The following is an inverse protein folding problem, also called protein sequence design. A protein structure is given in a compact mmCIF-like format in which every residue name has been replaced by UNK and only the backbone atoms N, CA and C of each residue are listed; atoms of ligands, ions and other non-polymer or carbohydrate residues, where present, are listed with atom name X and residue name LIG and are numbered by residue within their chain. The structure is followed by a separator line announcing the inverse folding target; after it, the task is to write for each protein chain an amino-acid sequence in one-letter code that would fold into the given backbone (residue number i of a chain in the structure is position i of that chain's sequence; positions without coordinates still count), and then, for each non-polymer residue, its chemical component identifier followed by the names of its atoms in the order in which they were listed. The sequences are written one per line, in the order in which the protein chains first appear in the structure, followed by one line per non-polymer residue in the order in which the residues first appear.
data_IF_464780413716
#
_entry.id   IF_464780413716
#
_cell.length_a   1.000
_cell.length_b   1.000
_cell.length_c   1.000
_cell.angle_alpha   90.00
_cell.angle_beta   90.00
_cell.angle_gamma   90.00
#
_symmetry.space_group_name_H-M   'P 1'
#
loop_
_entity.id
_entity.type
_entity.pdbx_description
1 polymer ?
#
# COMPACT_ATOMS: atom_id res chain seq x y z
N UNK A 1 15.45 -12.09 -3.46
CA UNK A 1 14.49 -11.33 -3.57
C UNK A 1 14.45 -10.65 -2.00
N UNK A 2 13.75 -9.44 -1.80
CA UNK A 2 13.36 -8.89 -0.25
C UNK A 2 12.41 -10.01 0.20
N UNK A 3 10.82 -10.07 -1.06
CA UNK A 3 10.14 -11.05 -0.60
C UNK A 3 9.89 -12.50 -0.07
N UNK A 4 11.11 -13.13 -0.44
CA UNK A 4 11.45 -14.20 0.37
C UNK A 4 11.86 -14.67 1.94
N UNK A 5 11.39 -15.41 2.54
CA UNK A 5 12.05 -15.52 4.13
C UNK A 5 11.07 -16.70 4.50
N UNK A 6 11.88 -17.04 5.45
CA UNK A 6 11.13 -18.32 6.65
C UNK A 6 10.23 -17.61 7.36
N UNK A 7 9.73 -16.44 7.95
CA UNK A 7 8.82 -16.13 8.26
C UNK A 7 8.49 -14.69 8.56
N UNK A 8 7.59 -14.28 7.57
CA UNK A 8 7.10 -12.69 7.21
C UNK A 8 6.51 -12.09 8.15
N UNK A 9 6.94 -11.74 9.59
CA UNK A 9 6.82 -10.60 10.42
C UNK A 9 5.60 -9.28 9.94
N UNK A 10 5.82 -8.80 9.01
CA UNK A 10 5.89 -7.66 8.83
C UNK A 10 3.95 -8.13 7.93
N UNK A 11 4.56 -9.46 7.41
CA UNK A 11 3.62 -9.72 5.87
C UNK A 11 1.83 -9.39 5.56
N UNK A 12 1.19 -8.96 7.24
CA UNK A 12 0.16 -8.53 6.83
C UNK A 12 -0.28 -6.45 7.71
N UNK A 13 1.00 -5.78 7.70
CA UNK A 13 1.05 -4.96 8.35
C UNK A 13 0.86 -3.82 6.82
N UNK A 14 0.20 -3.15 7.06
CA UNK A 14 -0.03 -2.32 5.91
C UNK A 14 0.91 -0.91 6.05
N UNK A 15 1.48 -0.36 5.34
CA UNK A 15 2.59 0.51 5.60
C UNK A 15 1.93 1.89 6.33
N UNK A 16 0.71 2.52 6.29
CA UNK A 16 0.44 3.36 7.28
C UNK A 16 0.43 2.78 8.33
N UNK A 17 0.35 1.60 8.87
CA UNK A 17 0.67 1.18 10.37
C UNK A 17 1.65 1.00 10.44
N UNK A 18 2.74 0.65 9.98
CA UNK A 18 4.22 0.62 10.26
C UNK A 18 4.78 1.82 10.94
N UNK A 19 4.27 2.92 10.66
CA UNK A 19 4.72 4.50 11.02
C UNK A 19 4.06 4.26 12.46
N UNK A 20 2.38 3.94 12.68
CA UNK A 20 2.57 4.00 14.10
C UNK A 20 3.11 3.06 14.97
N UNK A 21 3.09 2.27 14.82
CA UNK A 21 3.66 0.97 15.37
C UNK A 21 5.16 1.24 15.95
N UNK A 22 5.70 1.99 15.07
CA UNK A 22 7.55 2.49 14.64
C UNK A 22 6.98 4.06 16.08
N UNK A 23 6.40 4.93 16.08
CA UNK A 23 6.11 5.90 16.85
C UNK A 23 5.73 5.56 17.83
N UNK A 24 5.02 4.67 18.55
CA UNK A 24 3.99 4.06 19.61
C UNK A 24 5.59 3.06 20.41
N UNK A 25 6.26 2.24 19.60
CA UNK A 25 7.80 1.95 20.57
C UNK A 25 8.64 3.03 20.70
N UNK A 26 8.71 4.17 19.90
CA UNK A 26 9.73 5.14 20.12
C UNK A 26 8.94 5.86 21.74
N UNK A 27 8.04 6.00 21.66
CA UNK A 27 7.15 6.76 23.00
C UNK A 27 7.12 5.81 24.33
N UNK A 28 7.54 4.84 24.08
CA UNK A 28 6.96 3.74 25.13
C UNK A 28 8.00 2.81 25.57
N UNK A 29 9.04 2.92 24.69
CA UNK A 29 10.57 1.79 24.94
C UNK A 29 11.19 2.41 26.35
N UNK A 30 11.05 3.57 26.79
CA UNK A 30 11.51 3.90 28.12
C UNK A 30 13.38 4.05 28.04
N UNK A 31 14.26 4.35 27.20
CA UNK A 31 15.05 4.42 26.42
C UNK A 31 15.36 5.60 25.69
N UNK A 32 16.01 6.78 26.20
CA UNK A 32 15.77 8.19 25.08
C UNK A 32 16.77 7.19 23.98
N UNK A 33 17.74 7.05 23.99
CA UNK A 33 18.61 6.42 22.86
C UNK A 33 17.47 5.62 21.70
N UNK A 34 17.31 4.93 22.24
CA UNK A 34 16.36 4.33 21.39
C UNK A 34 15.20 5.25 20.70
N UNK A 35 14.52 5.81 21.77
CA UNK A 35 13.63 7.09 21.03
C UNK A 35 14.29 7.64 19.99
N UNK A 36 15.29 8.45 20.28
CA UNK A 36 15.92 9.35 19.61
C UNK A 36 15.65 8.62 17.97
N UNK A 37 16.84 7.17 17.65
CA UNK A 37 16.77 6.23 16.86
C UNK A 37 15.51 6.50 15.86
N UNK A 38 14.51 5.97 16.70
CA UNK A 38 13.53 5.55 16.62
C UNK A 38 12.72 6.76 15.66
N UNK A 39 12.75 7.86 16.24
CA UNK A 39 12.13 9.11 15.60
C UNK A 39 12.69 9.47 14.78
N UNK A 40 14.00 9.21 14.32
CA UNK A 40 14.96 9.72 13.02
C UNK A 40 14.46 8.41 12.22
N UNK A 41 14.82 7.47 12.23
CA UNK A 41 14.18 6.75 11.26
C UNK A 41 12.67 7.35 10.30
N UNK A 42 12.07 7.27 11.65
CA UNK A 42 10.30 8.12 11.21
C UNK A 42 10.61 9.23 10.04
N UNK A 43 11.59 9.87 10.82
CA UNK A 43 12.05 11.61 9.91
C UNK A 43 12.25 11.05 8.58
N UNK A 44 13.12 10.04 7.92
CA UNK A 44 13.52 9.58 7.07
C UNK A 44 12.64 9.28 5.97
N UNK A 45 12.84 9.97 4.54
CA UNK A 45 11.80 9.89 3.68
C UNK A 45 12.35 8.26 2.73
N UNK A 46 11.13 7.41 2.93
CA UNK A 46 10.90 6.23 2.11
C UNK A 46 11.52 6.19 0.98
N UNK A 47 13.35 5.90 -0.05
CA UNK A 47 13.41 5.39 -0.98
C UNK A 47 13.33 4.34 -1.21
N UNK A 48 13.65 4.11 -2.62
CA UNK A 48 13.98 2.82 -3.46
C UNK A 48 15.35 2.37 -2.78
N UNK A 49 15.80 1.45 -2.14
CA UNK A 49 16.62 1.10 -1.85
C UNK A 49 18.45 1.32 -2.87
N UNK A 50 17.84 0.67 -3.82
CA UNK A 50 18.60 0.05 -5.04
C UNK A 50 19.19 1.02 -6.04
N UNK A 51 18.69 2.16 -5.52
CA UNK A 51 19.91 3.35 -6.30
C UNK A 51 20.67 3.71 -5.47
N UNK A 52 21.73 4.36 -5.75
CA UNK A 52 22.90 5.30 -4.91
C UNK A 52 22.32 6.75 -4.81
N UNK A 53 22.43 6.83 -3.69
CA UNK A 53 22.10 8.60 -3.30
C UNK A 53 23.20 9.59 -4.37
N UNK A 54 22.84 10.48 -5.11
CA UNK A 54 22.96 11.47 -5.58
C UNK A 54 24.26 11.89 -4.60
N UNK A 55 25.62 12.39 -5.58
CA UNK A 55 26.93 12.86 -4.97
C UNK A 55 26.97 13.38 -4.03
N UNK A 56 25.53 14.04 -3.87
CA UNK A 56 25.53 14.82 -2.79
C UNK A 56 24.53 14.69 -1.64
N UNK A 57 24.04 13.23 -1.39
CA UNK A 57 23.29 12.65 -0.40
C UNK A 57 22.02 13.25 -0.45
N UNK A 58 21.09 13.76 -1.58
CA UNK A 58 20.02 13.60 -2.19
C UNK A 58 19.71 12.57 -2.56
N UNK A 59 18.38 11.73 -2.00
CA UNK A 59 17.18 11.18 -2.72
C UNK A 59 16.76 11.02 -4.02
N UNK A 60 17.12 9.94 -5.03
CA UNK A 60 16.76 10.89 -6.51
C UNK A 60 15.62 9.98 -6.56
N UNK A 61 15.07 9.03 -6.12
CA UNK A 61 13.67 8.74 -6.21
C UNK A 61 13.23 8.37 -4.69
N UNK A 62 11.38 8.40 -4.89
CA UNK A 62 10.75 8.44 -3.63
C UNK A 62 9.48 7.35 -4.43
N UNK A 63 9.39 6.05 -3.27
CA UNK A 63 9.04 4.98 -3.89
C UNK A 63 7.43 5.31 -4.28
N UNK A 64 6.75 6.22 -3.31
CA UNK A 64 5.53 6.70 -3.47
C UNK A 64 5.04 7.60 -5.01
N UNK A 65 6.23 7.91 -5.49
CA UNK A 65 6.37 8.11 -7.12
C UNK A 65 6.24 7.57 -8.10
N UNK A 66 6.43 6.04 -7.74
CA UNK A 66 5.98 4.73 -8.74
C UNK A 66 4.62 4.15 -8.30
N UNK A 67 4.41 4.06 -7.24
CA UNK A 67 3.09 3.16 -6.54
C UNK A 67 2.29 3.99 -6.31
N UNK A 68 2.10 5.51 -5.75
CA UNK A 68 1.08 6.19 -5.24
C UNK A 68 1.69 6.53 -3.79
N UNK A 69 0.48 7.08 -3.54
CA UNK A 69 0.58 7.44 -2.05
C UNK A 69 -0.15 6.50 -1.01
N UNK A 70 0.73 5.59 0.10
CA UNK A 70 0.46 4.96 0.67
C UNK A 70 -0.88 4.56 1.30
N UNK A 71 -1.46 6.18 1.70
CA UNK A 71 -2.66 6.07 2.27
C UNK A 71 -3.67 5.89 1.43
N UNK A 72 -3.51 5.85 0.20
CA UNK A 72 -4.78 5.86 -0.96
C UNK A 72 -4.84 4.23 -1.14
N UNK A 73 -3.50 3.64 -1.20
CA UNK A 73 -3.20 2.47 -1.67
C UNK A 73 -3.76 1.68 -0.17
N UNK A 74 -4.12 1.58 0.50
CA UNK A 74 -4.19 1.24 2.17
C UNK A 74 -5.46 0.91 2.27
N UNK A 75 -6.58 2.19 1.92
CA UNK A 75 -7.47 2.39 1.60
C UNK A 75 -8.27 1.81 0.82
N UNK A 76 -7.50 1.73 -0.46
CA UNK A 76 -8.43 0.76 -1.62
C UNK A 76 -7.68 -0.66 -1.03
N UNK A 77 -7.44 -0.66 -0.96
CA UNK A 77 -6.85 -1.92 -0.18
C UNK A 77 -8.17 -2.81 0.93
N UNK A 78 -8.56 -1.97 1.57
CA UNK A 78 -9.26 -2.15 3.09
C UNK A 78 -10.70 -1.78 1.98
N UNK A 79 -10.92 -1.17 1.51
CA UNK A 79 -12.38 -0.89 0.43
C UNK A 79 -12.61 -2.50 0.17
N UNK A 80 -11.57 -2.80 -0.95
CA UNK A 80 -11.93 -3.80 -2.17
C UNK A 80 -11.73 -5.50 -1.17
N UNK A 81 -11.13 -5.47 -0.27
CA UNK A 81 -10.42 -7.11 0.62
C UNK A 81 -11.95 -7.08 1.70
N UNK A 82 -12.02 -5.90 2.31
CA UNK A 82 -12.81 -5.90 3.25
C UNK A 82 -14.17 -5.73 2.84
N UNK A 83 -14.74 -5.24 2.50
CA UNK A 83 -15.93 -4.73 2.15
C UNK A 83 -16.05 -5.35 0.39
N UNK A 84 -15.78 -6.04 0.04
CA UNK A 84 -16.18 -6.18 -1.57
C UNK A 84 -16.65 -5.28 -2.53
N UNK A 85 -16.04 -3.96 -2.28
CA UNK A 85 -16.54 -3.18 -2.70
C UNK A 85 -15.57 -2.73 -4.98
N UNK A 86 -16.84 -2.43 -5.35
CA UNK A 86 -16.25 -2.18 -6.91
C UNK A 86 -15.53 -1.21 -7.02
N UNK A 87 -14.83 -0.46 -7.84
CA UNK A 87 -13.66 0.50 -8.57
C UNK A 87 -14.79 2.29 -8.27
N UNK A 88 -16.05 2.25 -8.47
CA UNK A 88 -17.10 2.67 -8.51
C UNK A 88 -16.99 3.60 -7.26
N UNK A 89 -17.85 2.37 -6.02
CA UNK A 89 -17.84 3.00 -4.94
C UNK A 89 -16.38 3.29 -3.97
N UNK A 90 -15.54 2.55 -4.39
CA UNK A 90 -14.24 2.35 -3.94
C UNK A 90 -13.63 4.42 -4.07
N UNK A 91 -13.87 4.10 -5.46
CA UNK A 91 -13.20 5.84 -5.62
C UNK A 91 -14.91 7.10 -4.85
N UNK A 92 -15.57 6.84 -4.86
CA UNK A 92 -16.99 7.57 -4.54
C UNK A 92 -16.39 8.24 -2.48
N UNK A 93 -15.95 7.17 -2.16
CA UNK A 93 -15.72 7.07 -0.90
C UNK A 93 -14.41 7.36 -0.41
N UNK A 94 -13.11 7.51 -1.80
CA UNK A 94 -12.33 7.98 -1.49
C UNK A 94 -12.54 9.60 -2.08
N UNK A 95 -12.61 10.18 -2.69
CA UNK A 95 -12.90 11.28 -3.19
C UNK A 95 -13.89 11.96 -1.61
N UNK A 96 -14.50 11.27 -0.89
CA UNK A 96 -15.64 11.47 0.36
C UNK A 96 -14.59 11.85 1.51
N UNK A 97 -13.63 10.64 1.62
CA UNK A 97 -12.91 10.80 2.83
C UNK A 97 -12.00 11.66 2.44
N UNK A 98 -11.00 11.50 1.48
CA UNK A 98 -9.76 12.11 0.81
C UNK A 98 -9.82 12.77 0.02
N UNK A 99 -10.93 13.74 -0.18
CA UNK A 99 -10.97 15.09 -0.77
C UNK A 99 -10.43 16.12 -0.77
N UNK A 100 -10.21 16.47 0.57
CA UNK A 100 -9.17 17.57 1.01
C UNK A 100 -8.01 17.80 1.13
N UNK A 101 -7.40 16.34 0.60
CA UNK A 101 -6.08 16.18 0.83
C UNK A 101 -5.74 15.83 -1.00
N UNK A 102 -6.41 14.97 -1.71
CA UNK A 102 -6.53 14.82 -3.25
C UNK A 102 -7.49 15.12 -3.97
N UNK A 103 -6.87 15.58 -4.83
CA UNK A 103 -8.48 15.72 -6.05
C UNK A 103 -8.29 15.22 -6.56
N UNK A 104 -9.58 14.39 -7.52
CA UNK A 104 -10.24 13.43 -7.80
C UNK A 104 -9.49 12.72 -9.22
N UNK A 105 -8.88 13.52 -9.67
CA UNK A 105 -8.17 12.97 -11.00
C UNK A 105 -6.83 12.36 -10.26
N UNK A 106 -6.07 12.75 -8.98
CA UNK A 106 -5.33 12.02 -8.50
C UNK A 106 -5.53 10.57 -7.78
N UNK A 107 -6.78 10.54 -7.06
CA UNK A 107 -7.16 9.31 -6.48
C UNK A 107 -7.74 8.45 -7.87
N UNK A 108 -8.48 9.12 -8.41
CA UNK A 108 -8.34 8.16 -10.18
C UNK A 108 -7.61 7.73 -10.26
N UNK A 109 -6.29 7.97 -10.97
CA UNK A 109 -5.09 7.33 -10.96
C UNK A 109 -4.58 7.00 -10.22
N UNK A 110 -4.79 7.08 -8.84
CA UNK A 110 -3.95 6.29 -8.61
C UNK A 110 -4.45 5.04 -7.80
N UNK A 111 -6.17 4.77 -8.13
CA UNK A 111 -7.02 3.44 -8.27
C UNK A 111 -7.08 2.79 -9.33
N UNK A 112 -6.47 2.99 -10.69
CA UNK A 112 -6.21 2.32 -11.60
C UNK A 112 -5.17 1.59 -11.49
N UNK A 113 -4.04 2.49 -11.13
CA UNK A 113 -2.81 1.82 -10.84
C UNK A 113 -3.07 0.35 -10.01
N UNK A 114 -3.14 1.01 -8.30
CA UNK A 114 -3.56 -0.45 -7.66
C UNK A 114 -4.30 -0.83 -8.18
N UNK A 115 -5.38 -1.15 -9.26
CA UNK A 115 -6.40 -2.32 -9.67
C UNK A 115 -5.87 -2.87 -10.58
N UNK A 116 -5.01 -2.66 -11.32
CA UNK A 116 -4.03 -3.51 -12.40
C UNK A 116 -2.69 -4.13 -11.82
N UNK A 117 -2.22 -3.58 -10.78
CA UNK A 117 -1.05 -4.41 -10.15
C UNK A 117 -1.91 -5.67 -9.34
N UNK A 118 -2.85 -4.82 -8.43
CA UNK A 118 -3.36 -5.91 -7.38
C UNK A 118 -3.56 -7.27 -8.44
N UNK A 119 -4.12 -6.77 -9.42
CA UNK A 119 -4.52 -8.41 -10.24
C UNK A 119 -3.15 -8.90 -10.69
N UNK A 120 -2.42 -7.85 -11.57
CA UNK A 120 -1.02 -8.59 -12.04
C UNK A 120 -0.02 -9.16 -11.05
N UNK A 121 0.30 -9.13 -10.12
CA UNK A 121 1.10 -8.91 -8.82
C UNK A 121 0.56 -10.44 -7.79
N UNK A 122 -0.46 -10.93 -8.78
CA UNK A 122 -1.04 -11.82 -7.98
C UNK A 122 -0.28 -13.41 -7.65
N UNK A 123 0.98 -13.57 -8.59
CA UNK A 123 1.49 -14.73 -8.71
C UNK A 123 2.25 -14.39 -7.45
N UNK A 124 3.32 -13.56 -6.99
CA UNK A 124 3.71 -13.03 -6.03
C UNK A 124 3.24 -13.19 -4.75
N UNK A 125 1.91 -12.88 -4.90
CA UNK A 125 1.39 -13.72 -2.72
C UNK A 125 0.99 -14.92 -3.26
N UNK A 126 0.83 -15.90 -4.28
CA UNK A 126 1.01 -17.47 -4.39
C UNK A 126 1.99 -18.02 -3.55
N UNK A 127 2.96 -17.49 -3.70
CA UNK A 127 3.87 -18.20 -2.57
C UNK A 127 4.38 -17.22 -1.83
N UNK A 128 3.95 -16.34 -0.85
CA UNK A 128 3.64 -15.86 0.24
C UNK A 128 4.62 -16.46 1.34
N UNK A 129 5.83 -16.76 2.01
CA UNK A 129 6.24 -17.11 3.46
C UNK A 129 5.06 -17.15 4.78
N UNK A 130 5.16 -18.10 5.52
CA UNK A 130 4.54 -18.11 6.55
C UNK A 130 4.51 -16.72 7.42
N UNK A 131 3.24 -16.08 8.02
CA UNK A 131 3.31 -15.01 8.83
C UNK A 131 2.16 -14.67 9.51
N UNK A 132 1.96 -13.85 10.36
CA UNK A 132 0.62 -13.60 11.02
C UNK A 132 -0.05 -12.29 10.69
N UNK A 133 -1.49 -12.98 10.60
CA UNK A 133 -2.70 -12.17 10.02
C UNK A 133 -2.70 -10.81 11.40
N UNK A 134 -2.18 -9.62 11.25
CA UNK A 134 -2.68 -8.46 11.73
C UNK A 134 -3.58 -7.79 11.36
N UNK A 135 -4.44 -7.42 12.10
CA UNK A 135 -5.65 -6.29 11.45
C UNK A 135 -7.06 -7.16 10.83
N UNK A 136 -7.49 -6.58 10.33
CA UNK A 136 -9.01 -7.33 9.94
C UNK A 136 -9.06 -8.06 7.94
N UNK A 137 -7.94 -7.62 7.44
CA UNK A 137 -7.29 -8.01 6.40
C UNK A 137 -5.65 -8.42 5.82
N UNK A 138 -5.76 -9.84 5.46
CA UNK A 138 -4.71 -10.29 5.03
C UNK A 138 -4.56 -10.44 3.58
N UNK A 139 -3.11 -10.77 2.68
CA UNK A 139 -3.17 -11.26 1.25
C UNK A 139 -2.85 -12.17 1.27
N UNK A 140 -2.36 -13.30 2.00
CA UNK A 140 -2.31 -14.19 1.86
C UNK A 140 -3.22 -15.53 1.95
N UNK A 141 -2.45 -16.22 0.58
CA UNK A 141 -3.83 -17.30 -0.38
C UNK A 141 -3.76 -18.37 0.69
N UNK A 142 -3.48 -18.41 1.75
CA UNK A 142 -3.61 -19.21 2.69
C UNK A 142 -5.13 -19.10 3.48
N UNK A 143 -5.06 -18.02 3.70
CA UNK A 143 -6.01 -17.27 4.50
C UNK A 143 -7.19 -16.49 3.85
N UNK A 144 -7.45 -14.91 3.95
CA UNK A 144 -7.99 -13.88 3.44
C UNK A 144 -8.53 -13.82 1.79
N UNK A 145 -7.60 -13.82 1.04
CA UNK A 145 -7.21 -13.84 -0.46
C UNK A 145 -7.27 -14.88 -1.05
N UNK A 146 -7.98 -15.63 -1.64
CA UNK A 146 -8.09 -16.43 -2.74
C UNK A 146 -8.40 -16.29 -4.11
N UNK A 147 -7.20 -15.75 -4.91
CA UNK A 147 -6.74 -15.40 -6.34
C UNK A 147 -6.44 -16.26 -7.36
N UNK A 148 -7.18 -16.31 -8.46
CA UNK A 148 -5.90 -16.97 -9.23
C UNK A 148 -4.85 -16.24 -9.48
N UNK A 149 -3.68 -16.47 -10.11
CA UNK A 149 -2.51 -15.95 -10.24
C UNK A 149 -2.59 -15.32 -11.97
N UNK A 150 -3.11 -15.60 -12.61
CA UNK A 150 -3.65 -15.18 -13.96
C UNK A 150 -4.75 -14.17 -14.13
N UNK A 151 -5.43 -14.33 -13.12
CA UNK A 151 -7.08 -13.44 -13.31
C UNK A 151 -6.58 -12.09 -13.84
N UNK A 152 -7.63 -11.47 -14.98
CA UNK A 152 -7.65 -10.38 -15.36
C UNK A 152 -8.85 -9.30 -14.95
N UNK A 153 -8.26 -7.63 -14.60
CA UNK A 153 -8.44 -6.89 -14.20
C UNK A 153 -9.81 -6.10 -15.29
N UNK A 154 -9.65 -6.48 -16.39
CA UNK A 154 -11.09 -5.98 -17.46
C UNK A 154 -11.63 -5.61 -16.83
N UNK A 155 -12.54 -6.20 -15.83
CA UNK A 155 -14.30 -5.74 -15.22
C UNK A 155 -13.80 -4.51 -14.35
N UNK A 156 -12.82 -3.93 -13.51
CA UNK A 156 -12.29 -2.80 -13.38
C UNK A 156 -12.05 -2.14 -13.50
N UNK A 157 -11.01 -2.27 -15.31
CA UNK A 157 -10.52 -1.32 -15.85
C UNK A 157 -11.76 -0.94 -16.33
N UNK A 158 -12.74 -1.54 -17.06
CA UNK A 158 -13.78 -0.58 -17.92
C UNK A 158 -14.83 0.34 -16.60
N UNK A 159 -14.86 -0.37 -15.40
CA UNK A 159 -15.48 0.81 -14.47
C UNK A 159 -14.56 2.20 -14.11
N UNK A 160 -13.21 1.90 -14.38
CA UNK A 160 -12.66 2.88 -13.99
C UNK A 160 -12.56 3.74 -15.23
N UNK A 161 -12.92 3.38 -16.44
CA UNK A 161 -12.75 3.99 -17.56
C UNK A 161 -13.90 4.68 -17.82
N UNK A 162 -15.21 4.26 -17.31
CA UNK A 162 -16.54 5.16 -17.37
C UNK A 162 -16.29 6.02 -16.10
N UNK A 163 -15.81 6.14 -15.04
CA UNK A 163 -15.79 7.13 -14.04
C UNK A 163 -14.44 8.90 -15.18
N UNK A 164 -13.96 8.23 -16.11
CA UNK A 164 -13.01 9.51 -16.68
C UNK A 164 -13.72 9.65 -17.64
N UNK A 165 -14.53 9.24 -18.42
CA UNK A 165 -15.46 9.62 -19.17
C UNK A 165 -16.60 10.87 -18.67
N UNK A 166 -16.90 10.35 -17.78
CA UNK A 166 -17.95 11.44 -16.73
C UNK A 166 -17.33 12.67 -16.38
N UNK A 167 -15.95 12.45 -16.22
CA UNK A 167 -14.92 13.33 -15.54
C UNK A 167 -14.69 14.91 -16.74
N UNK A 168 -14.71 13.95 -17.88
CA UNK A 168 -14.26 14.82 -19.34
C UNK A 168 -15.61 15.66 -20.01
#
# INVERSE_FOLDING_TARGET
GDHMSMYGVNASVPKTLVRHLVRYVADTCGNETESAVLLDVLATPVSPELLPATAHGTISQKTEDLVGPYELHDFFLYQMLRCGFAPKKVFRLAVYALGDVYDEKTILKWLRIFCRRFFAQQFKRSCLPDGPKVGTVAVSPRGDLRMPSDAVWTLWERQIAELEEAEA
#
